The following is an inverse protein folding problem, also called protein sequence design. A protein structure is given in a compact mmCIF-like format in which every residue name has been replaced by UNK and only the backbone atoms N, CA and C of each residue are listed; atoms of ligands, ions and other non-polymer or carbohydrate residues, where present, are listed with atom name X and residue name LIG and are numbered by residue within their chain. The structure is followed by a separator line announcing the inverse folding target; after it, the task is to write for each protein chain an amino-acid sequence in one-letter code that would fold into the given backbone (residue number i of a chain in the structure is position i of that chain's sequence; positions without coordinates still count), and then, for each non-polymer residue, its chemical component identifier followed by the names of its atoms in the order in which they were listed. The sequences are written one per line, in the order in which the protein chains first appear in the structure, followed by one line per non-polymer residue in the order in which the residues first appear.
data_IF_489210105326
#
_entry.id   IF_489210105326
#
_cell.length_a   1.000
_cell.length_b   1.000
_cell.length_c   1.000
_cell.angle_alpha   90.00
_cell.angle_beta   90.00
_cell.angle_gamma   90.00
#
_symmetry.space_group_name_H-M   'P 1'
#
loop_
_entity.id
_entity.type
_entity.pdbx_description
1 polymer ?
#
# COMPACT_ATOMS: atom_id res chain seq x y z
N UNK A 1 -39.94 -1.72 -2.26
CA UNK A 1 -39.00 -0.39 -3.17
C UNK A 1 -37.61 -0.26 -3.07
N UNK A 2 -37.00 -0.66 -3.35
CA UNK A 2 -35.28 -0.01 -2.88
C UNK A 2 -35.16 0.73 -3.68
N UNK A 3 -34.94 1.80 -2.52
CA UNK A 3 -34.41 3.86 -2.65
C UNK A 3 -33.22 3.19 -3.58
N UNK A 4 -33.12 3.84 -4.45
CA UNK A 4 -31.81 3.79 -5.18
C UNK A 4 -30.81 4.86 -4.05
N UNK A 5 -29.61 4.42 -3.45
CA UNK A 5 -28.54 4.74 -2.78
C UNK A 5 -28.11 6.03 -3.68
N UNK A 6 -28.54 7.27 -3.62
CA UNK A 6 -27.88 8.21 -4.42
C UNK A 6 -25.83 8.69 -4.35
N UNK A 7 -26.33 7.74 -5.59
CA UNK A 7 -24.75 7.74 -6.26
C UNK A 7 -25.12 8.46 -7.65
N UNK A 8 -25.32 9.40 -7.23
CA UNK A 8 -24.89 10.98 -8.06
C UNK A 8 -24.62 12.05 -7.60
N UNK A 9 -24.11 12.36 -6.37
CA UNK A 9 -23.45 13.71 -6.42
C UNK A 9 -22.00 14.21 -5.93
N UNK A 10 -21.04 13.09 -6.02
CA UNK A 10 -19.61 12.79 -6.04
C UNK A 10 -19.08 13.29 -7.04
N UNK A 11 -18.49 14.03 -7.18
CA UNK A 11 -17.64 14.48 -8.47
C UNK A 11 -16.93 13.82 -9.05
N UNK A 12 -16.48 13.99 -10.60
CA UNK A 12 -15.75 12.72 -11.12
C UNK A 12 -14.50 11.98 -10.16
N UNK A 13 -14.37 10.80 -9.94
CA UNK A 13 -13.60 9.83 -9.34
C UNK A 13 -12.64 9.47 -10.30
N UNK A 14 -11.37 9.59 -10.39
CA UNK A 14 -10.48 8.55 -10.66
C UNK A 14 -10.01 7.96 -10.45
N UNK A 15 -9.63 6.74 -11.40
CA UNK A 15 -8.81 5.73 -10.93
C UNK A 15 -7.31 5.73 -11.05
N UNK A 16 -6.77 5.58 -9.48
CA UNK A 16 -5.02 5.91 -9.10
C UNK A 16 -4.54 4.75 -8.45
N UNK A 17 -3.39 4.43 -8.39
CA UNK A 17 -1.85 4.22 -8.40
C UNK A 17 -1.51 4.93 -7.31
N UNK A 18 -1.48 4.46 -5.80
CA UNK A 18 -0.75 5.01 -4.90
C UNK A 18 0.27 3.81 -4.81
N UNK A 19 1.66 4.50 -4.70
CA UNK A 19 3.19 3.31 -4.46
C UNK A 19 3.12 3.17 -3.04
N UNK A 20 3.70 1.97 -2.51
CA UNK A 20 4.06 2.15 -0.71
C UNK A 20 5.84 1.18 -1.08
N UNK A 21 6.02 1.92 -0.30
CA UNK A 21 7.36 0.50 0.61
C UNK A 21 7.62 0.69 1.84
N UNK A 22 7.74 -0.34 2.40
CA UNK A 22 9.01 -0.30 3.56
C UNK A 22 10.06 -1.29 3.47
N UNK A 23 10.60 -1.40 4.67
CA UNK A 23 11.37 -2.14 4.89
C UNK A 23 11.32 -3.01 5.90
N UNK A 24 11.35 -4.32 6.34
CA UNK A 24 11.22 -5.40 7.34
C UNK A 24 12.30 -5.57 8.14
N UNK A 25 12.13 -5.34 9.67
CA UNK A 25 13.23 -5.41 10.29
C UNK A 25 14.21 -6.77 9.90
N UNK A 26 13.20 -8.29 9.73
CA UNK A 26 13.89 -9.18 9.96
C UNK A 26 12.36 -10.03 9.08
N UNK A 27 13.15 -11.48 8.61
CA UNK A 27 11.96 -12.59 7.93
C UNK A 27 11.59 -13.37 9.00
N UNK A 28 10.26 -12.11 9.64
CA UNK A 28 9.15 -13.41 10.60
C UNK A 28 8.21 -12.45 10.63
N UNK A 29 6.70 -13.51 10.93
CA UNK A 29 5.89 -12.80 10.76
C UNK A 29 5.35 -11.64 11.52
N UNK A 30 6.01 -11.56 12.50
CA UNK A 30 5.85 -10.44 13.25
C UNK A 30 6.11 -9.21 12.86
N UNK A 31 7.41 -9.28 12.06
CA UNK A 31 8.44 -8.14 11.17
C UNK A 31 7.34 -7.14 9.95
N UNK A 32 6.89 -8.33 9.14
CA UNK A 32 6.49 -8.37 8.05
C UNK A 32 5.04 -7.97 8.28
N UNK A 33 4.34 -8.35 9.40
CA UNK A 33 2.87 -7.99 9.63
C UNK A 33 3.28 -6.90 10.06
N UNK A 34 4.01 -6.38 11.35
CA UNK A 34 4.08 -4.58 11.74
C UNK A 34 4.42 -3.56 10.54
N UNK A 35 5.48 -4.51 9.68
CA UNK A 35 5.79 -3.48 8.36
C UNK A 35 4.56 -2.98 7.58
N UNK A 36 3.89 -3.87 7.26
CA UNK A 36 2.65 -3.76 6.72
C UNK A 36 1.53 -3.07 6.70
N UNK A 37 1.19 -3.23 8.00
CA UNK A 37 0.12 -2.68 8.90
C UNK A 37 0.21 -0.90 9.08
N UNK A 38 1.30 -0.69 9.36
CA UNK A 38 2.27 0.72 9.12
C UNK A 38 2.23 1.18 8.03
N UNK A 39 2.95 0.75 6.62
CA UNK A 39 2.70 1.30 5.14
C UNK A 39 1.30 1.31 4.76
N UNK A 40 0.38 0.42 4.97
CA UNK A 40 -1.01 0.71 4.96
C UNK A 40 -1.69 1.42 5.63
N UNK A 41 -1.27 2.00 6.79
CA UNK A 41 -2.18 3.12 7.71
C UNK A 41 -1.48 4.01 7.06
N UNK A 42 -0.32 4.53 6.83
CA UNK A 42 0.14 5.48 6.62
C UNK A 42 -0.19 6.36 5.02
N UNK A 43 -0.08 4.95 4.24
CA UNK A 43 -0.76 5.32 2.85
C UNK A 43 -1.98 5.92 2.75
N UNK A 44 -3.16 5.37 3.56
CA UNK A 44 -4.59 5.62 3.74
C UNK A 44 -4.52 7.45 4.70
N UNK A 45 -4.10 7.24 6.10
CA UNK A 45 -3.86 8.65 6.39
C UNK A 45 -3.37 9.44 5.58
N UNK A 46 -2.31 9.82 4.54
CA UNK A 46 -1.72 10.79 3.94
C UNK A 46 -2.46 11.03 2.84
N UNK A 47 -3.49 10.00 2.12
CA UNK A 47 -4.12 9.90 0.98
C UNK A 47 -5.62 10.05 1.56
N UNK A 48 -6.10 10.50 2.27
CA UNK A 48 -7.55 10.49 3.25
C UNK A 48 -8.24 9.32 2.22
N UNK A 49 -7.96 8.46 2.06
CA UNK A 49 -8.89 7.03 1.64
C UNK A 49 -9.50 5.87 3.10
N UNK A 50 -11.08 5.90 2.23
CA UNK A 50 -11.40 4.97 3.06
C UNK A 50 -11.72 3.58 2.31
N UNK A 51 -11.78 2.21 3.07
CA UNK A 51 -11.75 1.20 2.93
C UNK A 51 -12.91 1.20 1.36
N UNK A 52 -13.64 1.48 1.19
CA UNK A 52 -14.47 1.09 0.10
C UNK A 52 -14.59 2.04 -1.14
N UNK A 53 -13.40 2.79 -1.15
CA UNK A 53 -12.63 3.06 -2.16
C UNK A 53 -11.20 2.79 -2.93
N UNK A 54 -10.92 1.84 -2.00
CA UNK A 54 -10.05 0.87 -2.72
C UNK A 54 -10.04 0.01 -3.13
N UNK A 55 -10.14 0.21 -4.53
CA UNK A 55 -10.01 -1.10 -5.58
C UNK A 55 -9.05 -2.19 -5.29
N UNK A 56 -7.69 -2.22 -5.48
CA UNK A 56 -7.44 -3.76 -5.09
C UNK A 56 -6.11 -3.13 -4.47
N UNK A 57 -4.77 -4.23 -4.29
CA UNK A 57 -3.68 -4.06 -3.47
C UNK A 57 -2.85 -5.12 -4.14
N UNK A 58 -1.99 -4.75 -5.11
CA UNK A 58 -0.43 -5.15 -5.46
C UNK A 58 0.80 -5.49 -4.49
N UNK A 59 0.74 -6.45 -3.76
CA UNK A 59 2.06 -6.53 -2.94
C UNK A 59 3.46 -7.38 -3.65
N UNK A 60 4.78 -6.35 -3.87
CA UNK A 60 5.58 -7.50 -4.13
C UNK A 60 6.60 -7.23 -3.23
N UNK A 61 7.31 -8.46 -2.63
CA UNK A 61 8.25 -9.15 -1.48
C UNK A 61 9.58 -9.27 -2.21
N UNK A 62 10.64 -8.46 -1.53
CA UNK A 62 12.36 -9.22 -1.82
C UNK A 62 12.03 -10.80 -1.57
N UNK A 63 12.79 -11.16 -2.72
CA UNK A 63 12.73 -12.63 -2.38
C UNK A 63 13.39 -13.36 -1.16
N UNK A 64 14.19 -12.45 -0.55
CA UNK A 64 14.73 -12.56 1.25
C UNK A 64 13.53 -12.56 2.40
N UNK A 65 12.39 -12.16 2.27
CA UNK A 65 11.18 -12.47 2.72
C UNK A 65 10.26 -13.53 2.68
N UNK A 66 10.23 -14.56 3.40
CA UNK A 66 9.35 -15.53 3.18
C UNK A 66 8.29 -16.35 4.65
N UNK A 67 8.89 -15.56 5.34
CA UNK A 67 7.80 -16.08 6.49
C UNK A 67 6.90 -15.50 6.40
N UNK A 68 5.71 -14.91 6.05
CA UNK A 68 4.39 -14.27 6.07
C UNK A 68 4.07 -13.38 4.97
N UNK A 69 2.38 -13.99 4.49
CA UNK A 69 1.77 -12.99 3.66
C UNK A 69 1.34 -11.68 3.88
N UNK A 70 1.79 -10.40 3.40
CA UNK A 70 1.62 -8.97 3.72
C UNK A 70 -0.06 -8.62 4.10
N UNK A 71 -0.97 -9.78 3.53
CA UNK A 71 -2.46 -9.50 3.01
C UNK A 71 -2.95 -10.15 4.45
N UNK A 72 -2.40 -10.92 5.20
CA UNK A 72 -2.79 -11.36 6.50
C UNK A 72 -2.87 -10.50 7.15
N UNK A 73 -1.82 -9.07 7.50
CA UNK A 73 -1.71 -8.30 7.97
C UNK A 73 -3.12 -7.10 7.69
N UNK A 74 -3.18 -6.95 6.59
CA UNK A 74 -4.40 -6.07 5.84
C UNK A 74 -5.71 -6.80 6.44
N UNK A 75 -5.83 -8.03 6.31
CA UNK A 75 -7.15 -8.60 7.09
C UNK A 75 -7.58 -8.50 8.39
N UNK A 76 -6.32 -8.48 9.48
CA UNK A 76 -6.07 -8.08 10.76
C UNK A 76 -6.74 -6.40 10.71
N UNK A 77 -6.60 -5.59 9.96
CA UNK A 77 -7.08 -4.32 9.76
C UNK A 77 -8.23 -3.94 9.23
N UNK A 78 -9.12 -4.99 9.13
CA UNK A 78 -10.35 -5.19 8.56
C UNK A 78 -10.62 -5.12 6.99
N UNK A 79 -9.59 -5.35 6.30
CA UNK A 79 -9.68 -5.49 5.05
C UNK A 79 -10.44 -6.46 4.18
N UNK A 80 -11.27 -6.98 4.78
CA UNK A 80 -12.24 -7.82 4.33
C UNK A 80 -12.53 -8.26 2.67
N UNK A 81 -12.53 -7.15 2.04
CA UNK A 81 -13.48 -7.40 0.99
C UNK A 81 -12.80 -6.89 -0.03
N UNK A 82 -11.36 -6.24 0.26
CA UNK A 82 -10.20 -5.89 -0.85
C UNK A 82 -9.75 -6.70 -1.21
N UNK A 83 -9.51 -6.89 -2.52
CA UNK A 83 -8.95 -7.62 -3.56
C UNK A 83 -7.26 -7.54 -3.34
N UNK A 84 -6.39 -8.57 -3.13
CA UNK A 84 -5.34 -8.10 -3.24
C UNK A 84 -3.99 -9.80 -3.48
N UNK A 85 -3.20 -9.01 -4.01
CA UNK A 85 -2.33 -9.97 -4.62
C UNK A 85 -0.88 -9.63 -4.40
N UNK A 86 -0.13 -11.01 -4.53
CA UNK A 86 1.37 -10.97 -3.91
C UNK A 86 1.80 -11.36 -5.74
N UNK A 87 3.13 -10.92 -5.32
CA UNK A 87 4.39 -11.74 -6.43
C UNK A 87 5.64 -11.35 -5.87
N UNK A 88 6.66 -11.92 -5.98
CA UNK A 88 8.17 -12.03 -5.83
C UNK A 88 8.68 -10.33 -6.88
N UNK A 89 9.00 -9.86 -6.28
CA UNK A 89 10.21 -8.99 -6.91
C UNK A 89 11.37 -9.28 -7.33
N UNK A 90 11.68 -8.39 -8.26
CA UNK A 90 12.45 -8.74 -9.25
C UNK A 90 14.14 -8.82 -8.08
N UNK A 91 15.13 -9.70 -8.62
CA UNK A 91 16.21 -9.91 -7.80
C UNK A 91 17.58 -9.25 -8.20
N UNK A 92 17.34 -7.60 -8.12
CA UNK A 92 18.54 -7.34 -8.44
C UNK A 92 19.21 -7.36 -7.55
N UNK A 93 21.30 -7.13 -8.04
CA UNK A 93 21.95 -7.27 -6.98
C UNK A 93 22.59 -6.16 -6.14
N UNK A 94 22.19 -6.08 -5.14
CA UNK A 94 22.52 -4.46 -4.66
C UNK A 94 21.17 -4.02 -4.14
N UNK A 95 20.31 -4.59 -4.91
CA UNK A 95 18.91 -3.91 -4.53
C UNK A 95 18.67 -3.74 -2.69
N UNK A 96 17.85 -2.81 -2.65
CA UNK A 96 17.48 -2.93 -1.16
C UNK A 96 16.49 -4.22 -0.29
N UNK A 97 16.98 -4.96 0.32
CA UNK A 97 17.15 -5.94 1.03
C UNK A 97 15.69 -5.76 2.52
N UNK A 98 15.20 -7.21 1.99
CA UNK A 98 13.85 -7.20 3.41
C UNK A 98 12.94 -6.26 3.00
N UNK A 99 12.59 -5.85 1.65
CA UNK A 99 11.55 -4.61 1.05
C UNK A 99 10.31 -5.27 1.03
N UNK A 100 8.82 -4.57 1.23
CA UNK A 100 7.61 -5.07 0.96
C UNK A 100 7.16 -3.78 0.25
N UNK A 101 6.82 -4.07 -0.77
CA UNK A 101 6.23 -2.64 -1.68
C UNK A 101 4.66 -2.81 -2.05
N UNK A 102 4.29 -1.93 -1.99
CA UNK A 102 2.41 -2.36 -2.56
C UNK A 102 2.38 -0.96 -3.88
N UNK A 103 1.45 -1.48 -4.60
CA UNK A 103 0.73 -0.67 -5.65
C UNK A 103 -0.85 -1.07 -5.26
N UNK A 104 -1.21 0.13 -4.57
CA UNK A 104 -2.65 0.26 -3.85
C UNK A 104 -3.45 0.92 -5.24
N UNK A 105 -4.90 0.31 -5.41
CA UNK A 105 -5.48 0.97 -6.52
C UNK A 105 -6.83 1.52 -6.12
N UNK A 106 -6.77 2.77 -5.90
CA UNK A 106 -7.93 3.22 -5.64
C UNK A 106 -8.90 4.55 -6.66
N UNK A 107 -10.05 4.79 -6.65
CA UNK A 107 -11.23 5.42 -6.76
C UNK A 107 -11.26 6.76 -6.31
N UNK A 108 -10.82 8.09 -6.58
CA UNK A 108 -10.21 9.10 -5.72
C UNK A 108 -10.66 10.23 -6.35
N UNK A 109 -11.31 11.09 -5.95
CA UNK A 109 -11.06 12.97 -6.80
C UNK A 109 -10.05 13.70 -6.70
N UNK A 110 -8.57 12.85 -6.09
CA UNK A 110 -7.30 13.43 -6.17
C UNK A 110 -6.61 13.14 -7.37
N UNK A 111 -6.29 14.34 -7.87
CA UNK A 111 -5.58 14.62 -9.40
C UNK A 111 -4.16 13.67 -9.02
N UNK A 112 -3.30 13.13 -10.12
CA UNK A 112 -2.23 12.32 -9.70
C UNK A 112 -1.15 13.08 -9.06
N UNK A 113 -0.89 14.52 -9.18
CA UNK A 113 0.23 15.06 -8.57
C UNK A 113 0.02 15.37 -7.38
N UNK A 114 -1.58 15.09 -6.29
CA UNK A 114 -2.17 15.10 -5.15
C UNK A 114 -1.85 13.95 -4.55
N UNK A 115 -1.72 12.85 -5.05
CA UNK A 115 -1.22 11.38 -4.60
C UNK A 115 -0.22 11.36 -3.79
N UNK A 116 -0.15 11.49 -2.65
CA UNK A 116 1.35 10.72 -1.80
C UNK A 116 1.74 9.41 -2.02
N UNK A 117 2.73 9.12 -2.26
CA UNK A 117 3.19 7.72 -1.95
C UNK A 117 4.11 8.02 -1.37
N UNK A 118 4.49 6.59 -0.68
CA UNK A 118 4.72 6.51 1.24
C UNK A 118 5.48 5.36 0.91
N UNK A 119 6.76 6.53 1.56
CA UNK A 119 8.76 5.58 1.42
C UNK A 119 8.53 5.34 3.34
N UNK A 120 8.90 4.24 3.87
CA UNK A 120 9.10 4.24 5.03
C UNK A 120 10.35 3.21 5.42
N UNK A 121 11.33 4.08 6.47
CA UNK A 121 12.49 2.89 7.09
C UNK A 121 13.33 3.19 5.59
N UNK A 122 13.92 1.87 5.89
CA UNK A 122 15.15 1.59 4.87
C UNK A 122 14.74 2.21 3.59
N UNK A 123 13.33 1.99 3.09
CA UNK A 123 12.65 2.24 1.43
C UNK A 123 12.82 3.28 0.99
N UNK A 124 13.11 4.51 2.25
CA UNK A 124 13.31 5.96 1.84
C UNK A 124 14.38 6.02 1.10
N UNK A 125 15.75 5.27 0.66
CA UNK A 125 16.46 5.45 -0.33
C UNK A 125 15.95 4.89 -1.84
N UNK A 126 14.74 4.71 -1.96
CA UNK A 126 14.05 4.59 -3.21
C UNK A 126 13.50 5.72 -4.22
N UNK A 127 13.16 6.90 -3.16
CA UNK A 127 12.66 8.16 -3.60
C UNK A 127 12.99 8.92 -2.63
N UNK A 128 14.81 9.53 -2.70
CA UNK A 128 14.87 10.48 -2.39
C UNK A 128 14.36 11.89 -2.24
N UNK A 129 13.70 11.97 -3.62
CA UNK A 129 13.21 12.57 -3.96
C UNK A 129 11.51 13.47 -3.73
N UNK A 130 10.67 12.09 -2.64
CA UNK A 130 9.76 11.93 -2.08
C UNK A 130 9.61 12.25 -0.61
N UNK A 131 10.78 12.05 -0.15
CA UNK A 131 10.84 12.13 1.15
C UNK A 131 11.11 13.54 1.63
N UNK A 132 10.62 14.02 2.61
CA UNK A 132 10.88 15.32 3.36
C UNK A 132 12.02 15.06 4.39
N UNK A 133 12.52 15.63 4.52
CA UNK A 133 13.30 15.98 5.58
C UNK A 133 12.22 16.32 6.97
N UNK A 134 12.42 14.97 7.96
CA UNK A 134 11.48 15.23 9.32
C UNK A 134 12.22 16.05 9.95
#
# INVERSE_FOLDING_TARGET
MVTPTPADSAGVRFFRGIRGAITSDADDAASIARATERLLSEIRRRNGIELEEIASVLFTLTPDLRACFPALAARDMGWVYIPMLHALEIDVPGALPRCIRVLMHVNTARTAREIEHVYLDGATVLRPDLVRPQ
#
